data_IF_448698162077
#
_entry.id   IF_448698162077
#
_cell.length_a   1.000
_cell.length_b   1.000
_cell.length_c   1.000
_cell.angle_alpha   90.00
_cell.angle_beta   90.00
_cell.angle_gamma   90.00
#
_symmetry.space_group_name_H-M   'P 1'
#
loop_
_entity.id
_entity.type
_entity.pdbx_description
1 polymer ?
#
# COMPACT_ATOMS: atom_id res chain seq x y z
N UNK A 1 31.22 25.95 29.63
CA UNK A 1 29.43 25.16 29.09
C UNK A 1 29.43 24.93 27.98
N UNK A 2 30.00 24.28 27.31
CA UNK A 2 29.49 24.48 25.79
C UNK A 2 28.38 23.37 25.49
N UNK A 3 27.80 24.88 24.77
CA UNK A 3 26.51 23.95 23.81
C UNK A 3 27.23 23.18 22.84
N UNK A 4 26.98 21.61 23.28
CA UNK A 4 27.13 20.98 21.90
C UNK A 4 25.73 21.23 20.72
N UNK A 5 25.86 22.35 20.38
CA UNK A 5 24.78 22.19 18.77
C UNK A 5 25.68 21.44 18.28
N UNK A 6 25.12 19.97 18.15
CA UNK A 6 25.20 18.89 17.03
C UNK A 6 24.20 19.48 15.76
N UNK A 7 24.99 19.55 15.14
CA UNK A 7 24.48 19.82 13.65
C UNK A 7 23.53 18.62 13.35
N UNK A 8 22.56 18.33 12.80
CA UNK A 8 22.10 17.08 12.04
C UNK A 8 22.93 16.86 11.02
N UNK A 9 23.45 15.68 10.57
CA UNK A 9 24.27 15.59 9.88
C UNK A 9 23.30 15.55 8.21
N UNK A 10 23.77 15.78 7.07
CA UNK A 10 23.38 15.92 5.87
C UNK A 10 22.91 14.61 5.15
N UNK A 11 23.41 13.57 5.82
CA UNK A 11 23.15 12.08 5.51
C UNK A 11 22.03 11.73 5.93
N UNK A 12 21.56 12.29 7.18
CA UNK A 12 20.01 11.67 8.04
C UNK A 12 19.31 12.71 7.42
N UNK A 13 18.96 13.89 7.22
CA UNK A 13 18.04 14.72 5.79
C UNK A 13 18.11 14.01 5.60
N UNK A 14 18.67 13.63 3.93
CA UNK A 14 18.99 12.75 2.95
C UNK A 14 17.82 11.19 3.14
N UNK A 15 18.14 10.86 3.86
CA UNK A 15 17.38 9.56 4.70
C UNK A 15 16.02 9.86 4.78
N UNK A 16 15.69 10.82 5.89
CA UNK A 16 14.46 11.17 6.12
C UNK A 16 13.88 11.31 4.81
N UNK A 17 13.66 12.26 3.55
CA UNK A 17 13.58 12.66 2.60
C UNK A 17 13.37 11.18 1.71
N UNK A 18 14.71 10.34 1.72
CA UNK A 18 13.90 9.26 1.01
C UNK A 18 12.85 8.42 1.20
N UNK A 19 12.58 8.09 2.71
CA UNK A 19 11.71 7.60 3.73
C UNK A 19 10.21 8.13 3.37
N UNK A 20 10.15 9.35 3.11
CA UNK A 20 8.82 10.25 2.92
C UNK A 20 8.22 10.00 1.79
N UNK A 21 9.12 10.02 0.80
CA UNK A 21 9.28 9.60 -0.88
C UNK A 21 8.50 7.89 -0.65
N UNK A 22 9.31 6.81 -0.42
CA UNK A 22 8.51 6.28 -0.37
C UNK A 22 7.23 5.80 0.68
N UNK A 23 7.07 6.57 1.46
CA UNK A 23 5.95 6.18 2.07
C UNK A 23 4.62 7.24 1.47
N UNK A 24 4.99 8.67 0.46
CA UNK A 24 4.32 9.26 -0.33
C UNK A 24 3.65 8.14 -1.30
N UNK A 25 4.29 8.04 -2.46
CA UNK A 25 4.41 6.60 -3.21
C UNK A 25 2.90 5.48 -2.68
N UNK A 26 3.51 4.94 -1.51
CA UNK A 26 2.80 3.93 -0.40
C UNK A 26 1.21 4.39 -0.27
N UNK A 27 1.36 5.55 0.39
CA UNK A 27 0.14 5.72 0.33
C UNK A 27 -1.02 6.35 -0.48
N UNK A 28 -0.03 7.17 -2.14
CA UNK A 28 -0.90 6.91 -3.10
C UNK A 28 -1.71 5.43 -3.82
N UNK A 29 -0.81 4.44 -3.33
CA UNK A 29 -1.66 2.96 -3.43
C UNK A 29 -2.55 3.10 -2.67
N UNK A 30 -2.09 3.07 -1.27
CA UNK A 30 -3.10 2.93 -0.47
C UNK A 30 -4.32 3.69 -0.79
N UNK A 31 -4.35 4.78 -1.08
CA UNK A 31 -5.94 5.33 -1.33
C UNK A 31 -6.28 5.15 -2.58
N UNK A 32 -5.82 4.21 -3.83
CA UNK A 32 -6.12 3.65 -4.62
C UNK A 32 -7.36 2.45 -4.18
N UNK A 33 -6.08 1.32 -3.02
CA UNK A 33 -6.99 0.15 -2.38
C UNK A 33 -8.34 0.94 -1.81
N UNK A 34 -8.30 1.89 -0.91
CA UNK A 34 -9.05 1.97 -0.30
C UNK A 34 -10.90 2.21 -1.20
N UNK A 35 -10.12 2.51 -2.32
CA UNK A 35 -11.63 3.12 -3.23
C UNK A 35 -11.65 2.13 -4.04
N UNK A 36 -11.10 0.99 -3.78
CA UNK A 36 -10.56 -0.05 -5.12
C UNK A 36 -12.23 -0.71 -5.55
N UNK A 37 -13.76 -0.47 -4.87
CA UNK A 37 -14.87 -1.10 -5.23
C UNK A 37 -15.71 -0.07 -6.88
N UNK A 38 -15.01 1.76 -7.22
CA UNK A 38 -15.60 2.10 -7.77
C UNK A 38 -14.64 1.94 -9.04
N UNK A 39 -14.13 0.95 -9.19
CA UNK A 39 -13.24 0.55 -10.40
C UNK A 39 -13.57 -0.97 -10.31
N UNK A 40 -13.46 -1.29 -9.66
CA UNK A 40 -13.56 -2.95 -9.46
C UNK A 40 -14.97 -3.58 -10.13
N UNK A 41 -15.95 -2.67 -9.60
CA UNK A 41 -17.26 -3.08 -10.16
C UNK A 41 -17.74 -1.70 -11.12
N UNK A 42 -17.24 -1.55 -12.72
CA UNK A 42 -17.73 -0.61 -13.89
C UNK A 42 -18.96 -0.41 -13.60
N UNK A 43 -19.91 -1.76 -13.66
CA UNK A 43 -21.15 -1.30 -13.88
C UNK A 43 -21.94 -1.11 -12.70
N UNK A 44 -21.53 -0.93 -12.11
CA UNK A 44 -22.65 -0.86 -10.33
C UNK A 44 -23.38 0.53 -10.25
N UNK A 45 -23.30 1.66 -11.27
CA UNK A 45 -24.20 2.49 -11.98
C UNK A 45 -24.89 2.44 -12.96
N UNK A 46 -25.24 1.47 -14.16
CA UNK A 46 -26.30 1.10 -14.52
C UNK A 46 -27.68 0.75 -13.98
N UNK A 47 -28.28 1.26 -13.01
CA UNK A 47 -29.80 0.91 -12.18
C UNK A 47 -30.11 0.08 -12.97
N UNK A 48 -30.30 -1.27 -12.12
CA UNK A 48 -30.84 -1.97 -12.32
C UNK A 48 -30.41 -3.38 -11.37
N UNK A 49 -31.33 -3.85 -10.72
CA UNK A 49 -31.22 -4.75 -9.42
C UNK A 49 -30.52 -6.63 -10.00
N UNK A 50 -29.69 -5.91 -10.80
CA UNK A 50 -29.46 -7.48 -11.74
C UNK A 50 -27.85 -7.50 -10.45
N UNK A 51 -27.97 -8.73 -9.67
CA UNK A 51 -27.19 -9.64 -9.41
C UNK A 51 -26.84 -10.64 -10.73
N UNK A 52 -25.85 -10.80 -11.11
CA UNK A 52 -24.01 -10.90 -10.51
C UNK A 52 -23.25 -9.40 -10.63
N UNK A 53 -22.76 -8.73 -9.57
CA UNK A 53 -21.52 -8.26 -9.64
C UNK A 53 -20.09 -8.39 -10.62
N UNK A 54 -20.41 -7.61 -11.94
CA UNK A 54 -19.58 -7.82 -12.92
C UNK A 54 -17.69 -7.17 -12.32
N UNK A 55 -16.79 -8.23 -12.27
CA UNK A 55 -15.14 -8.29 -11.77
C UNK A 55 -14.64 -8.09 -12.73
N UNK A 56 -13.85 -6.78 -12.96
CA UNK A 56 -13.06 -6.57 -14.04
C UNK A 56 -11.85 -7.50 -13.44
N UNK A 57 -11.17 -8.20 -14.07
CA UNK A 57 -9.96 -9.16 -13.87
C UNK A 57 -8.53 -8.29 -14.04
N UNK A 58 -8.55 -7.67 -14.97
CA UNK A 58 -7.11 -7.25 -15.49
C UNK A 58 -7.19 -6.03 -14.03
N UNK A 59 -8.79 -5.51 -13.57
CA UNK A 59 -8.43 -4.25 -12.81
C UNK A 59 -7.75 -5.53 -11.34
N UNK A 60 -8.61 -5.90 -11.39
CA UNK A 60 -8.23 -7.52 -9.55
C UNK A 60 -6.79 -7.59 -9.91
N UNK A 61 -6.32 -7.84 -11.00
CA UNK A 61 -4.83 -8.64 -11.12
C UNK A 61 -3.73 -7.32 -10.43
N UNK A 62 -4.34 -6.22 -11.32
CA UNK A 62 -3.55 -4.45 -11.34
C UNK A 62 -3.65 -4.15 -9.59
N UNK A 63 -4.65 -4.78 -9.17
CA UNK A 63 -4.31 -3.91 -7.96
C UNK A 63 -3.89 -4.82 -6.47
N UNK A 64 -4.33 -6.10 -6.69
CA UNK A 64 -3.27 -7.26 -6.07
C UNK A 64 -1.80 -6.79 -6.53
N UNK A 65 -1.40 -6.55 -7.52
CA UNK A 65 -0.15 -5.99 -8.02
C UNK A 65 0.49 -4.58 -7.02
N UNK A 66 -0.46 -3.50 -6.94
CA UNK A 66 -0.46 -2.40 -6.54
C UNK A 66 -0.28 -2.67 -4.97
N UNK A 67 -0.90 -3.50 -4.54
CA UNK A 67 -0.91 -4.06 -2.77
C UNK A 67 -0.09 -4.64 -2.86
N UNK A 68 1.14 -5.60 -3.25
CA UNK A 68 2.64 -6.13 -3.24
C UNK A 68 3.26 -5.06 -3.12
N UNK A 69 3.66 -3.87 -4.11
CA UNK A 69 4.41 -2.75 -4.47
C UNK A 69 4.40 -1.79 -3.53
N UNK A 70 3.29 -1.85 -3.04
CA UNK A 70 2.92 -0.21 -1.57
C UNK A 70 3.81 -1.45 -0.74
N UNK A 71 3.54 -3.19 0.00
CA UNK A 71 3.93 -3.44 0.65
C UNK A 71 5.46 -3.16 0.90
N UNK A 72 6.11 -3.39 -0.35
CA UNK A 72 7.35 -3.30 -0.29
C UNK A 72 8.11 -1.96 0.06
N UNK A 73 7.14 -0.67 -0.56
CA UNK A 73 7.39 0.34 0.03
C UNK A 73 7.78 0.73 1.26
N UNK A 74 6.70 -0.13 1.56
CA UNK A 74 6.06 0.68 3.53
C UNK A 74 7.48 -0.69 4.18
N UNK A 75 7.95 -1.78 3.27
CA UNK A 75 9.16 -2.93 4.30
C UNK A 75 10.06 -2.09 4.35
N UNK A 76 10.47 -1.25 2.78
CA UNK A 76 12.06 -0.47 2.90
C UNK A 76 11.53 0.39 3.73
N UNK A 77 10.76 1.19 3.82
CA UNK A 77 10.47 2.27 4.63
C UNK A 77 10.93 1.97 6.14
N UNK A 78 10.44 1.15 6.59
CA UNK A 78 10.72 0.40 7.65
C UNK A 78 11.92 0.39 7.99
N UNK A 79 12.42 -1.17 7.36
CA UNK A 79 14.30 -0.92 7.40
C UNK A 79 14.75 -0.45 7.08
N UNK A 80 14.45 0.94 6.82
CA UNK A 80 15.64 2.13 6.52
C UNK A 80 15.48 2.93 7.99
N UNK A 81 14.02 2.94 8.31
CA UNK A 81 14.08 3.45 9.65
C UNK A 81 14.63 3.22 10.69
N UNK A 82 14.12 1.71 11.02
CA UNK A 82 14.70 1.11 11.78
C UNK A 82 16.68 0.93 11.90
N UNK A 83 17.01 0.61 10.93
CA UNK A 83 18.89 0.78 10.18
C UNK A 83 18.96 2.17 11.11
N UNK A 84 18.28 3.33 10.83
CA UNK A 84 19.10 4.65 11.38
C UNK A 84 18.92 4.78 12.94
N UNK A 85 17.36 4.21 13.00
CA UNK A 85 17.63 4.38 14.71
C UNK A 85 18.31 3.48 15.91
N UNK A 86 18.87 2.23 15.40
CA UNK A 86 20.02 1.92 15.46
C UNK A 86 21.37 2.40 16.13
N UNK A 87 21.54 2.88 14.45
CA UNK A 87 22.84 3.48 14.29
C UNK A 87 23.22 4.85 14.94
N UNK A 88 21.85 5.89 15.15
CA UNK A 88 21.94 7.17 15.17
C UNK A 88 21.83 7.06 16.85
N UNK A 89 22.78 8.07 17.70
CA UNK A 89 22.93 7.87 19.28
C UNK A 89 22.83 9.15 19.42
N UNK A 90 22.62 9.65 18.71
CA UNK A 90 23.01 11.44 18.42
C UNK A 90 22.10 12.77 19.33
N UNK A 91 20.28 12.24 18.32
CA UNK A 91 19.43 13.36 19.29
C UNK A 91 18.19 12.35 19.08
N UNK A 92 17.79 12.62 21.24
CA UNK A 92 16.52 12.05 21.02
C UNK A 92 15.29 12.30 19.97
N UNK A 93 15.13 13.55 19.73
CA UNK A 93 14.06 13.85 18.27
C UNK A 93 13.71 13.24 17.31
N UNK A 94 15.34 12.91 16.72
CA UNK A 94 15.64 12.27 15.27
C UNK A 94 15.20 10.99 15.99
N UNK A 95 15.73 10.42 17.42
CA UNK A 95 14.53 8.48 17.45
C UNK A 95 13.47 8.57 17.20
N UNK A 96 12.86 9.93 17.88
CA UNK A 96 11.59 9.54 18.21
C UNK A 96 10.80 9.82 16.50
N UNK A 97 11.28 10.51 15.42
CA UNK A 97 11.16 10.78 14.04
C UNK A 97 10.92 9.23 13.46
N UNK A 98 12.08 8.78 13.46
CA UNK A 98 11.76 7.62 13.09
C UNK A 98 11.38 6.41 13.90
N UNK A 99 10.92 6.47 15.08
CA UNK A 99 10.03 5.28 15.55
C UNK A 99 8.51 5.80 14.98
N UNK A 100 8.18 6.95 14.76
CA UNK A 100 6.91 7.12 14.23
C UNK A 100 6.70 6.75 12.97
N UNK A 101 7.80 7.26 11.95
CA UNK A 101 8.05 6.40 10.82
C UNK A 101 8.07 5.14 10.25
N UNK A 102 8.76 4.18 11.22
CA UNK A 102 8.80 2.73 11.32
C UNK A 102 6.94 2.28 11.72
N UNK A 103 6.63 2.78 13.02
CA UNK A 103 5.02 2.60 13.19
C UNK A 103 4.06 3.10 12.44
N UNK A 104 3.98 3.84 11.51
CA UNK A 104 3.12 4.08 10.79
C UNK A 104 3.38 3.10 9.62
N UNK A 105 4.70 2.84 9.05
CA UNK A 105 5.10 1.35 8.08
C UNK A 105 4.39 0.19 8.32
N UNK A 106 4.83 0.01 9.60
CA UNK A 106 4.10 -1.18 10.11
C UNK A 106 2.31 -1.19 9.58
N UNK A 107 1.69 -0.01 10.16
CA UNK A 107 0.55 -0.02 10.29
C UNK A 107 0.19 -0.13 8.54
N UNK A 108 0.41 0.62 7.63
CA UNK A 108 0.28 0.32 6.72
C UNK A 108 0.76 -0.78 5.44
N UNK A 109 1.78 -1.56 6.00
CA UNK A 109 2.16 -2.64 5.68
C UNK A 109 0.72 -3.89 6.09
N UNK A 110 0.05 -3.60 7.04
CA UNK A 110 -0.62 -4.84 8.21
C UNK A 110 -1.81 -4.07 6.95
N UNK A 111 -2.06 -3.12 6.42
CA UNK A 111 -3.58 -2.94 5.20
C UNK A 111 -3.16 -3.39 4.29
N UNK A 112 -1.90 -3.13 3.61
CA UNK A 112 -1.68 -3.95 2.45
C UNK A 112 -1.39 -5.52 2.42
N UNK A 113 -1.24 -5.83 2.91
CA UNK A 113 -1.21 -7.66 3.72
C UNK A 113 -2.85 -8.25 4.17
N UNK A 114 -3.73 -6.96 4.48
CA UNK A 114 -4.91 -7.56 4.44
C UNK A 114 -5.75 -7.09 3.23
N UNK A 115 -5.74 -6.24 2.74
CA UNK A 115 -6.32 -6.38 1.04
C UNK A 115 -5.90 -7.00 0.28
N UNK A 116 -4.15 -7.63 0.30
CA UNK A 116 -4.17 -8.21 -0.63
C UNK A 116 -4.65 -10.04 0.03
N UNK A 117 -5.25 -10.17 0.68
CA UNK A 117 -5.61 -11.44 0.76
C UNK A 117 -6.77 -11.30 1.06
N UNK A 118 -7.98 -10.00 0.73
CA UNK A 118 -9.23 -9.71 0.51
C UNK A 118 -8.82 -9.99 -1.06
N UNK A 119 -8.48 -9.19 -1.47
CA UNK A 119 -8.54 -9.49 -3.41
C UNK A 119 -8.20 -10.91 -3.78
N UNK A 120 -7.01 -11.80 -2.75
CA UNK A 120 -7.04 -13.04 -3.30
C UNK A 120 -7.90 -13.64 -3.04
N UNK A 121 -8.84 -13.55 -1.85
CA UNK A 121 -9.97 -14.36 -1.45
C UNK A 121 -11.20 -14.31 -2.52
N UNK A 122 -11.41 -13.04 -3.08
CA UNK A 122 -12.31 -12.61 -4.37
C UNK A 122 -11.80 -13.22 -5.29
N UNK A 123 -10.72 -13.23 -5.66
CA UNK A 123 -10.05 -13.84 -7.21
C UNK A 123 -10.22 -15.56 -6.65
N UNK A 124 -10.51 -16.16 -5.75
CA UNK A 124 -10.51 -17.47 -5.73
C UNK A 124 -12.06 -17.55 -5.68
N UNK A 125 -13.03 -16.84 -5.32
CA UNK A 125 -14.34 -16.90 -5.08
C UNK A 125 -14.97 -16.71 -6.61
N UNK A 126 -14.20 -16.66 -7.62
CA UNK A 126 -14.81 -16.15 -9.07
C UNK A 126 -15.09 -17.51 -9.39
N UNK A 127 -16.48 -17.82 -10.05
CA UNK A 127 -16.89 -18.68 -11.10
C UNK A 127 -17.56 -18.13 -11.85
N UNK A 128 -16.43 -19.39 -12.99
CA UNK A 128 -17.19 -18.94 -14.58
C UNK A 128 -15.85 -18.58 -14.97
N UNK A 129 -14.64 -18.15 -15.16
CA UNK A 129 -14.03 -16.74 -15.45
C UNK A 129 -13.55 -16.93 -16.73
N UNK A 130 -14.40 -16.98 -18.26
CA UNK A 130 -14.00 -17.37 -19.42
C UNK A 130 -13.07 -16.23 -19.84
N UNK A 131 -11.84 -15.55 -19.35
CA UNK A 131 -10.85 -14.27 -20.29
C UNK A 131 -10.89 -14.56 -21.29
N UNK A 132 -11.40 -15.51 -22.38
CA UNK A 132 -11.22 -15.48 -23.93
C UNK A 132 -12.16 -15.84 -24.69
N UNK A 133 -13.43 -15.81 -23.86
CA UNK A 133 -15.15 -15.63 -24.78
C UNK A 133 -15.45 -14.44 -24.69
N UNK A 134 -15.37 -13.81 -26.01
CA UNK A 134 -15.29 -12.87 -26.65
C UNK A 134 -16.72 -12.20 -26.60
N UNK A 135 -17.71 -12.36 -25.69
CA UNK A 135 -18.88 -12.12 -25.64
C UNK A 135 -20.02 -12.04 -24.34
N UNK A 136 -19.20 -12.45 -23.73
CA UNK A 136 -19.92 -10.98 -21.71
C UNK A 136 -18.55 -11.23 -20.96
N UNK A 137 -17.73 -9.94 -20.94
CA UNK A 137 -16.67 -9.59 -19.77
C UNK A 137 -16.76 -9.86 -18.81
N UNK A 138 -16.81 -10.63 -17.75
CA UNK A 138 -16.56 -10.77 -16.48
C UNK A 138 -17.13 -11.89 -15.38
N UNK A 139 -16.32 -12.03 -14.47
CA UNK A 139 -16.36 -12.88 -13.45
C UNK A 139 -17.27 -12.23 -12.98
N UNK A 140 -18.64 -13.59 -12.01
CA UNK A 140 -19.47 -13.46 -11.32
C UNK A 140 -19.13 -14.19 -10.06
N UNK A 141 -19.43 -13.20 -9.02
CA UNK A 141 -19.73 -13.45 -7.60
C UNK A 141 -21.06 -14.04 -7.32
N UNK A 142 -21.48 -15.17 -7.40
CA UNK A 142 -22.64 -15.90 -6.91
C UNK A 142 -23.16 -14.92 -5.63
#
# INVERSE_FOLDING_TARGET
MNPTGRSIELGEIIIIVIVLVLKLVSYFFIFFLINIKSFLYPYTDIGGSLDPYVVDLDVLDATRLLSIISFICELLSSSISLCMFRVNNSAKILKLIFMILMMTSVIEMLFCGYRFIELKNLSDSLVSCDKFAGNSPGCYIP
#
